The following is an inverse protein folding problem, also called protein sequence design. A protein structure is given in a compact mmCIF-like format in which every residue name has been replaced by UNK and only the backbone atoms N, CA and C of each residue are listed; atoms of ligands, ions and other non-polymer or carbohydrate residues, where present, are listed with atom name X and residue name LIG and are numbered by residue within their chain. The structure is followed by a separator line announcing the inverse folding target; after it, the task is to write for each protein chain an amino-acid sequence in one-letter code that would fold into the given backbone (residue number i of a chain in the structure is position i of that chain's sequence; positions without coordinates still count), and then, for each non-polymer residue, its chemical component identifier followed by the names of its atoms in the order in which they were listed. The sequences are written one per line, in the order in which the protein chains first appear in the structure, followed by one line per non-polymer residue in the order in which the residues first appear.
data_IF_087045519162
#
_entry.id   IF_087045519162
#
_cell.length_a   1.000
_cell.length_b   1.000
_cell.length_c   1.000
_cell.angle_alpha   90.00
_cell.angle_beta   90.00
_cell.angle_gamma   90.00
#
_symmetry.space_group_name_H-M   'P 1'
#
loop_
_entity.id
_entity.type
_entity.pdbx_description
1 polymer ?
#
# COMPACT_ATOMS: atom_id res chain seq x y z
N UNK A 1 14.74 6.72 -29.30
CA UNK A 1 14.41 7.15 -27.58
C UNK A 1 15.10 5.70 -27.18
N UNK A 2 15.58 5.75 -25.95
CA UNK A 2 15.61 4.25 -25.57
C UNK A 2 14.32 4.42 -24.76
N UNK A 3 14.09 3.15 -24.11
CA UNK A 3 12.79 2.91 -23.19
C UNK A 3 12.85 3.48 -21.58
N UNK A 4 14.14 3.68 -21.66
CA UNK A 4 14.27 4.77 -20.49
C UNK A 4 13.82 6.15 -20.34
N UNK A 5 14.11 6.19 -21.54
CA UNK A 5 14.00 8.46 -22.03
C UNK A 5 12.54 8.36 -22.26
N UNK A 6 11.75 6.93 -22.73
CA UNK A 6 10.11 7.07 -22.85
C UNK A 6 9.51 6.94 -21.30
N UNK A 7 10.26 6.24 -20.73
CA UNK A 7 9.35 6.22 -19.35
C UNK A 7 9.40 7.61 -18.37
N UNK A 8 10.87 8.44 -18.61
CA UNK A 8 11.30 9.59 -17.82
C UNK A 8 10.29 10.96 -18.39
N UNK A 9 10.14 10.58 -19.90
CA UNK A 9 8.88 11.22 -20.35
C UNK A 9 7.94 11.28 -19.81
N UNK A 10 7.06 9.64 -20.02
CA UNK A 10 5.60 10.01 -19.25
C UNK A 10 5.78 10.32 -17.89
N UNK A 11 6.19 10.19 -17.03
CA UNK A 11 6.47 10.96 -15.75
C UNK A 11 6.08 12.14 -15.79
N UNK A 12 6.55 12.65 -16.36
CA UNK A 12 7.06 14.17 -16.59
C UNK A 12 5.73 14.62 -16.90
N UNK A 13 5.07 14.21 -18.21
CA UNK A 13 3.94 14.65 -19.05
C UNK A 13 2.48 13.92 -17.91
N UNK A 14 2.66 12.90 -17.25
CA UNK A 14 1.61 12.71 -16.14
C UNK A 14 1.30 13.42 -14.93
N UNK A 15 2.51 13.76 -14.16
CA UNK A 15 3.19 14.97 -13.47
C UNK A 15 2.39 16.57 -13.79
N UNK A 16 2.72 16.64 -14.66
CA UNK A 16 2.34 17.90 -15.65
C UNK A 16 3.45 19.03 -14.93
N UNK A 17 4.82 18.76 -14.58
CA UNK A 17 5.85 19.50 -14.00
C UNK A 17 7.37 18.36 -14.38
N UNK A 18 8.09 19.42 -14.39
CA UNK A 18 9.47 18.63 -14.76
C UNK A 18 10.02 18.22 -13.79
N UNK A 19 9.68 16.91 -13.24
CA UNK A 19 9.89 15.92 -12.72
C UNK A 19 11.79 15.15 -12.55
N UNK A 20 12.43 15.08 -12.01
CA UNK A 20 14.16 14.28 -12.32
C UNK A 20 13.85 12.69 -11.68
N UNK A 21 14.09 12.50 -13.20
CA UNK A 21 14.19 11.28 -13.49
C UNK A 21 14.46 10.54 -13.22
N UNK A 22 15.32 9.15 -12.26
CA UNK A 22 16.18 8.43 -12.11
C UNK A 22 16.16 7.19 -12.28
N UNK A 23 16.81 6.60 -13.07
CA UNK A 23 16.97 4.63 -12.87
C UNK A 23 18.17 4.32 -12.01
N UNK A 24 17.89 3.32 -11.09
CA UNK A 24 18.58 2.75 -10.08
C UNK A 24 18.39 1.34 -9.97
N UNK A 25 19.29 0.79 -9.63
CA UNK A 25 19.47 -0.55 -8.97
C UNK A 25 18.56 -0.49 -7.39
N UNK A 26 17.47 -0.75 -7.36
CA UNK A 26 16.64 -0.56 -5.86
C UNK A 26 15.42 -1.75 -6.74
N UNK A 27 15.14 -1.58 -4.97
CA UNK A 27 14.15 -3.07 -5.17
C UNK A 27 12.86 -2.70 -5.23
N UNK A 28 12.47 -1.39 -5.41
CA UNK A 28 11.16 -1.03 -5.64
C UNK A 28 11.09 0.62 -6.32
N UNK A 29 10.04 1.21 -7.13
CA UNK A 29 10.13 2.73 -7.39
C UNK A 29 10.06 3.75 -5.94
N UNK A 30 10.33 5.10 -6.33
CA UNK A 30 9.49 5.44 -5.10
C UNK A 30 10.07 6.95 -5.31
N UNK A 31 9.40 7.87 -4.90
CA UNK A 31 8.93 9.31 -5.02
C UNK A 31 9.68 10.11 -3.60
N UNK A 32 10.49 10.70 -3.92
CA UNK A 32 11.10 12.25 -3.01
C UNK A 32 10.25 12.97 -3.02
N UNK A 33 9.23 13.60 -2.00
CA UNK A 33 8.88 14.41 -2.26
C UNK A 33 9.08 16.00 -1.88
N UNK A 34 10.37 15.52 -1.28
CA UNK A 34 11.30 17.33 -1.00
C UNK A 34 11.85 17.80 -1.75
N UNK A 35 12.63 16.86 -2.65
CA UNK A 35 13.72 16.74 -4.07
C UNK A 35 13.07 16.50 -5.15
N UNK A 36 11.60 16.21 -5.25
CA UNK A 36 10.92 15.92 -6.70
C UNK A 36 11.34 15.36 -7.56
N UNK A 37 12.11 14.03 -6.85
CA UNK A 37 13.07 13.10 -7.52
C UNK A 37 11.92 11.54 -7.44
N UNK A 38 12.01 11.03 -8.45
CA UNK A 38 11.26 9.78 -9.01
C UNK A 38 12.19 8.81 -9.50
N UNK A 39 12.78 7.89 -8.34
CA UNK A 39 13.21 6.42 -8.54
C UNK A 39 12.56 5.77 -9.36
N UNK A 40 13.46 5.23 -10.16
CA UNK A 40 12.23 3.83 -10.98
C UNK A 40 13.71 3.04 -10.73
N UNK A 41 13.19 1.38 -10.66
CA UNK A 41 13.95 0.49 -10.63
C UNK A 41 14.94 -0.11 -12.15
N UNK A 42 15.39 -1.05 -11.76
CA UNK A 42 16.65 -1.30 -13.02
C UNK A 42 16.34 -2.66 -13.28
N UNK A 43 14.71 -3.36 -13.55
CA UNK A 43 14.54 -4.63 -13.70
C UNK A 43 14.65 -5.27 -14.65
N UNK A 44 15.57 -6.17 -14.65
CA UNK A 44 15.61 -6.65 -16.30
C UNK A 44 14.65 -7.28 -16.69
N UNK A 45 13.63 -7.87 -15.92
CA UNK A 45 12.13 -8.77 -16.56
C UNK A 45 11.28 -8.06 -16.20
N UNK A 46 10.96 -6.86 -15.45
CA UNK A 46 9.76 -5.85 -15.57
C UNK A 46 9.19 -5.77 -17.19
N UNK A 47 7.80 -6.20 -17.08
CA UNK A 47 6.92 -5.51 -18.40
C UNK A 47 6.90 -4.22 -18.56
N UNK A 48 6.46 -3.63 -19.70
CA UNK A 48 6.48 -2.23 -20.13
C UNK A 48 4.99 -1.38 -18.94
N UNK A 49 3.89 -2.72 -19.24
CA UNK A 49 2.56 -2.44 -17.89
C UNK A 49 3.56 -2.13 -16.89
N UNK A 50 4.22 -3.01 -15.56
CA UNK A 50 4.66 -2.87 -14.42
C UNK A 50 5.44 -1.50 -14.88
N UNK A 51 6.44 -1.17 -15.71
CA UNK A 51 6.75 -0.17 -15.51
C UNK A 51 5.79 1.04 -15.54
N UNK A 52 4.91 1.17 -16.21
CA UNK A 52 3.91 2.13 -16.60
C UNK A 52 3.02 2.30 -15.21
N UNK A 53 2.90 1.23 -14.62
CA UNK A 53 1.94 1.07 -13.13
C UNK A 53 2.75 2.19 -12.07
N UNK A 54 4.30 1.49 -12.19
CA UNK A 54 5.36 1.98 -11.15
C UNK A 54 5.61 3.50 -11.35
N UNK A 55 5.60 3.79 -12.24
CA UNK A 55 5.24 5.47 -13.14
C UNK A 55 4.05 5.88 -12.33
N UNK A 56 2.97 5.77 -12.79
CA UNK A 56 1.81 6.10 -12.51
C UNK A 56 1.25 6.14 -10.84
N UNK A 57 1.96 5.36 -10.38
CA UNK A 57 1.93 5.49 -8.85
C UNK A 57 2.83 6.01 -8.04
N UNK A 58 3.78 6.57 -8.27
CA UNK A 58 4.73 7.49 -7.96
C UNK A 58 4.58 8.77 -8.38
N UNK A 59 4.22 8.68 -9.12
CA UNK A 59 3.20 10.09 -10.24
C UNK A 59 2.05 10.46 -9.27
N UNK A 60 1.48 9.38 -8.80
CA UNK A 60 0.23 9.70 -7.73
C UNK A 60 0.71 10.47 -6.71
N UNK A 61 2.11 9.84 -6.00
CA UNK A 61 2.31 10.38 -4.62
C UNK A 61 3.04 12.31 -5.24
N UNK A 62 3.67 12.34 -6.51
CA UNK A 62 4.05 13.72 -6.77
C UNK A 62 3.01 14.40 -7.19
N UNK A 63 1.76 14.44 -7.14
CA UNK A 63 0.73 14.85 -7.46
C UNK A 63 -0.65 15.39 -6.24
N UNK A 64 -0.28 14.21 -5.25
CA UNK A 64 -1.72 14.13 -4.21
C UNK A 64 -0.91 14.15 -2.86
N UNK A 65 0.26 13.79 -2.89
CA UNK A 65 0.92 13.19 -1.43
C UNK A 65 1.25 14.71 -0.61
N UNK A 66 1.21 15.31 -0.26
CA UNK A 66 1.62 16.56 0.71
C UNK A 66 2.76 16.39 0.99
N UNK A 67 3.75 17.58 0.93
CA UNK A 67 5.22 17.11 1.67
C UNK A 67 5.16 18.60 2.86
N UNK A 68 4.48 17.17 4.43
CA UNK A 68 4.36 17.70 5.69
C UNK A 68 4.77 17.34 6.69
N UNK A 69 6.29 17.56 6.98
CA UNK A 69 6.75 17.14 7.60
C UNK A 69 6.40 17.27 8.94
N UNK A 70 5.02 17.47 10.02
CA UNK A 70 4.52 17.80 10.96
C UNK A 70 4.19 16.67 11.14
N UNK A 71 3.15 16.24 9.82
CA UNK A 71 2.37 14.91 9.54
C UNK A 71 3.11 13.74 9.99
N UNK A 72 4.46 13.50 9.33
CA UNK A 72 5.29 12.50 9.64
C UNK A 72 5.72 12.10 10.62
N UNK A 73 6.27 13.50 11.12
CA UNK A 73 6.84 13.26 12.61
C UNK A 73 6.02 13.19 13.88
N UNK A 74 5.23 13.68 13.89
CA UNK A 74 3.86 13.33 14.62
C UNK A 74 2.46 12.26 14.59
N UNK A 75 2.74 11.31 13.29
CA UNK A 75 2.01 10.40 12.77
C UNK A 75 1.15 9.53 14.00
N UNK A 76 -0.09 9.72 13.88
CA UNK A 76 -0.92 9.08 14.85
C UNK A 76 -1.08 7.57 14.44
N UNK A 77 -0.11 7.15 13.84
CA UNK A 77 0.20 5.27 14.30
C UNK A 77 1.43 5.32 13.00
N UNK A 78 2.17 4.15 13.02
CA UNK A 78 3.28 3.53 12.22
C UNK A 78 3.27 3.98 10.92
N UNK A 79 3.96 4.92 10.31
CA UNK A 79 4.28 5.25 9.03
C UNK A 79 3.96 4.15 7.67
N UNK A 80 3.80 3.00 7.79
CA UNK A 80 3.45 1.81 7.06
C UNK A 80 2.16 1.89 7.07
N UNK A 81 1.19 1.72 7.69
CA UNK A 81 -0.49 2.16 7.98
C UNK A 81 -1.02 3.27 7.06
N UNK A 82 -0.01 4.63 7.48
CA UNK A 82 -0.18 5.88 6.34
C UNK A 82 -0.13 5.27 4.96
N UNK A 83 1.22 4.97 4.68
CA UNK A 83 1.90 4.48 3.01
C UNK A 83 0.59 3.80 2.87
N UNK A 84 0.31 2.33 2.93
CA UNK A 84 -0.96 1.97 2.53
C UNK A 84 -2.16 2.27 1.95
N UNK A 85 -2.88 2.88 3.14
CA UNK A 85 -4.11 3.76 2.97
C UNK A 85 -4.08 4.84 1.70
N UNK A 86 -2.40 5.68 1.90
CA UNK A 86 -2.49 6.77 0.96
C UNK A 86 -2.23 6.21 -0.56
N UNK A 87 -1.20 5.02 -0.73
CA UNK A 87 -1.18 4.20 -1.79
C UNK A 87 -2.64 4.27 -2.30
N UNK A 88 -3.47 3.42 -1.80
CA UNK A 88 -5.00 3.25 -2.41
C UNK A 88 -5.59 4.75 -2.49
N UNK A 89 -5.23 5.92 -2.00
CA UNK A 89 -6.20 6.88 -2.36
C UNK A 89 -5.52 7.76 -3.62
N UNK A 90 -4.15 7.55 -3.58
CA UNK A 90 -3.54 8.25 -4.67
C UNK A 90 -3.99 7.45 -6.31
N UNK A 91 -3.70 5.96 -6.09
CA UNK A 91 -4.25 5.32 -7.23
C UNK A 91 -5.66 5.27 -7.81
N UNK A 92 -6.44 5.27 -6.77
CA UNK A 92 -7.93 6.03 -7.38
C UNK A 92 -7.73 7.31 -7.77
N UNK A 93 -6.80 8.33 -7.24
CA UNK A 93 -7.51 9.75 -8.02
C UNK A 93 -6.64 9.69 -9.23
N UNK A 94 -5.42 8.84 -9.54
CA UNK A 94 -4.79 8.80 -10.73
C UNK A 94 -5.60 7.77 -11.87
N UNK A 95 -6.37 6.96 -11.40
CA UNK A 95 -7.32 6.60 -12.12
C UNK A 95 -8.78 7.25 -13.10
N UNK A 96 -9.07 7.79 -11.69
CA UNK A 96 -9.77 9.14 -11.97
C UNK A 96 -9.28 10.47 -12.97
N UNK A 97 -8.43 10.75 -12.81
CA UNK A 97 -7.89 11.60 -13.65
C UNK A 97 -7.48 11.08 -15.23
N UNK A 98 -6.57 9.64 -14.62
CA UNK A 98 -6.24 9.73 -16.04
C UNK A 98 -6.86 7.61 -16.32
N UNK A 99 -8.02 7.66 -16.99
CA UNK A 99 -8.43 6.50 -16.87
C UNK A 99 -7.96 5.45 -17.96
N UNK A 100 -6.91 5.91 -18.77
CA UNK A 100 -6.49 4.89 -19.66
C UNK A 100 -5.22 4.53 -18.74
N UNK A 101 -4.46 5.16 -17.68
CA UNK A 101 -3.68 4.34 -16.87
C UNK A 101 -4.46 2.89 -15.71
N UNK A 102 -5.34 2.85 -15.70
CA UNK A 102 -6.37 1.92 -14.86
C UNK A 102 -5.90 0.14 -15.49
N UNK A 103 -5.63 0.38 -16.88
CA UNK A 103 -5.33 -0.87 -16.90
C UNK A 103 -3.98 -1.59 -16.98
N UNK A 104 -3.01 -0.75 -16.76
CA UNK A 104 -1.64 -0.66 -16.38
C UNK A 104 -1.53 -1.12 -14.98
N UNK A 105 -2.52 -0.12 -13.98
CA UNK A 105 -2.38 -0.27 -12.86
C UNK A 105 -3.20 -2.41 -12.45
N UNK A 106 -3.85 -2.28 -13.34
CA UNK A 106 -4.66 -4.19 -13.29
C UNK A 106 -3.46 -4.74 -13.72
N UNK A 107 -2.63 -4.45 -14.86
CA UNK A 107 -2.28 -5.96 -15.68
C UNK A 107 -0.80 -5.51 -15.14
N UNK A 108 -0.42 -4.37 -14.43
CA UNK A 108 0.99 -4.33 -13.48
C UNK A 108 1.23 -5.14 -12.32
N UNK A 109 -0.15 -4.65 -11.72
CA UNK A 109 -0.16 -5.39 -10.18
C UNK A 109 -0.43 -7.62 -10.29
N UNK A 110 -1.36 -7.72 -11.39
CA UNK A 110 -1.43 -9.17 -11.95
C UNK A 110 -0.08 -9.82 -11.74
N UNK A 111 0.29 -8.77 -13.20
CA UNK A 111 2.04 -9.71 -13.37
C UNK A 111 2.97 -9.63 -11.98
N UNK A 112 3.02 -8.62 -11.04
CA UNK A 112 3.40 -8.74 -9.85
C UNK A 112 2.98 -9.90 -8.98
N UNK A 113 1.36 -10.10 -8.86
CA UNK A 113 0.94 -11.54 -8.39
C UNK A 113 1.40 -12.44 -8.47
N UNK A 114 1.65 -12.94 -10.04
CA UNK A 114 2.04 -14.28 -11.03
C UNK A 114 2.97 -14.20 -10.25
N UNK A 115 4.10 -13.12 -10.67
CA UNK A 115 5.15 -13.51 -10.22
C UNK A 115 5.43 -13.59 -8.52
N UNK A 116 4.70 -13.56 -7.63
CA UNK A 116 5.15 -13.99 -5.80
C UNK A 116 5.84 -12.17 -5.63
N UNK A 117 5.63 -11.48 -6.13
CA UNK A 117 6.44 -10.15 -5.32
C UNK A 117 5.80 -10.11 -4.31
N UNK A 118 4.37 -10.20 -3.74
CA UNK A 118 3.95 -10.02 -2.44
C UNK A 118 4.37 -11.03 -1.60
N UNK A 119 4.26 -11.88 -1.95
CA UNK A 119 4.86 -13.83 -1.15
C UNK A 119 3.89 -13.83 -0.57
N UNK A 120 2.84 -14.50 -1.28
CA UNK A 120 1.69 -14.76 -0.89
C UNK A 120 1.17 -15.87 -1.61
N UNK A 121 1.92 -16.63 -2.37
CA UNK A 121 1.49 -17.81 -3.01
C UNK A 121 1.47 -19.18 -2.07
N UNK A 122 2.48 -19.18 -1.00
CA UNK A 122 1.96 -20.74 -0.03
C UNK A 122 1.74 -20.04 1.64
N UNK A 123 1.00 -18.68 0.92
CA UNK A 123 0.63 -17.86 2.71
C UNK A 123 -1.42 -17.66 2.66
N UNK A 124 -1.57 -18.98 4.16
CA UNK A 124 -3.15 -18.23 4.46
C UNK A 124 -3.46 -16.80 4.44
N UNK A 125 -4.16 -16.30 3.96
CA UNK A 125 -4.71 -15.24 3.84
C UNK A 125 -5.25 -14.44 4.87
N UNK A 126 -5.82 -15.44 5.92
CA UNK A 126 -6.31 -15.13 6.95
C UNK A 126 -5.50 -15.19 8.20
N UNK A 127 -4.20 -15.24 7.97
CA UNK A 127 -3.04 -15.15 8.97
C UNK A 127 -2.16 -13.57 8.67
N UNK A 128 -2.70 -13.30 7.33
CA UNK A 128 -2.35 -11.80 6.82
C UNK A 128 -2.66 -10.45 7.88
N UNK A 129 -1.92 -9.25 8.44
CA UNK A 129 -2.41 -8.47 9.23
C UNK A 129 -3.91 -7.93 8.79
N UNK A 130 -4.45 -7.09 9.53
CA UNK A 130 -5.58 -6.56 8.71
C UNK A 130 -4.98 -5.36 7.63
N UNK A 131 -3.73 -4.79 8.10
CA UNK A 131 -3.61 -3.59 6.85
C UNK A 131 -3.04 -4.18 5.50
N UNK A 132 -1.89 -5.66 6.10
CA UNK A 132 -1.12 -6.00 4.54
C UNK A 132 -2.59 -6.78 3.42
N UNK A 133 -4.23 -7.01 4.43
CA UNK A 133 -5.13 -7.72 3.43
C UNK A 133 -6.05 -6.52 2.67
N UNK A 134 -5.87 -5.14 3.42
CA UNK A 134 -6.07 -3.78 2.95
C UNK A 134 -5.03 -3.56 2.03
N UNK A 135 -3.72 -3.42 1.83
CA UNK A 135 -2.74 -3.00 0.71
C UNK A 135 -2.97 -4.16 -0.14
N UNK A 136 -3.63 -5.59 0.24
CA UNK A 136 -3.02 -6.19 -1.48
C UNK A 136 -4.86 -6.23 -2.01
N UNK A 137 -5.63 -5.88 -1.12
CA UNK A 137 -7.32 -5.92 -1.43
C UNK A 137 -7.64 -4.45 -2.60
N UNK A 138 -6.48 -3.21 -2.50
CA UNK A 138 -6.50 -2.03 -3.35
C UNK A 138 -5.15 -2.15 -4.27
N UNK A 139 -4.52 -3.14 -4.31
CA UNK A 139 -3.32 -3.46 -5.51
C UNK A 139 -3.66 -4.49 -6.55
N UNK A 140 -4.18 -5.58 -5.73
CA UNK A 140 -4.43 -6.83 -6.69
C UNK A 140 -6.26 -7.32 -6.92
N UNK A 141 -6.69 -6.34 -5.85
CA UNK A 141 -8.68 -6.08 -6.44
C UNK A 141 -9.28 -7.28 -6.48
N UNK A 142 -10.24 -7.74 -6.66
CA UNK A 142 -10.99 -8.94 -6.66
C UNK A 142 -10.15 -10.21 -6.60
N UNK A 143 -9.35 -10.07 -7.89
CA UNK A 143 -8.37 -11.46 -7.69
C UNK A 143 -8.24 -12.16 -6.63
N UNK A 144 -7.58 -11.22 -5.48
CA UNK A 144 -7.22 -11.77 -4.43
C UNK A 144 -8.34 -12.51 -3.43
N UNK A 145 -9.42 -11.94 -3.59
CA UNK A 145 -10.85 -12.63 -2.59
C UNK A 145 -10.34 -12.57 -1.42
N UNK A 146 -9.37 -11.41 -0.90
CA UNK A 146 -8.90 -11.26 0.66
C UNK A 146 -9.95 -11.70 1.16
N UNK A 147 -9.97 -12.11 2.45
CA UNK A 147 -11.48 -12.05 3.55
C UNK A 147 -11.13 -10.61 4.32
N UNK A 148 -12.32 -10.43 4.80
CA UNK A 148 -12.23 -9.33 5.94
C UNK A 148 -13.87 -9.71 6.25
N UNK A 149 -13.60 -9.75 8.11
CA UNK A 149 -14.68 -10.10 8.60
C UNK A 149 -15.99 -8.60 8.94
N UNK A 150 -16.77 -8.97 9.31
CA UNK A 150 -18.13 -7.96 9.43
C UNK A 150 -17.56 -6.68 10.16
N UNK A 151 -16.73 -6.55 10.96
CA UNK A 151 -16.04 -5.63 11.55
C UNK A 151 -15.17 -4.87 11.54
N UNK A 152 -13.99 -5.73 9.93
CA UNK A 152 -12.82 -4.78 9.23
C UNK A 152 -13.46 -4.23 8.31
N UNK A 153 -14.64 -4.93 7.30
CA UNK A 153 -15.03 -4.26 5.94
C UNK A 153 -15.64 -2.77 5.89
N UNK A 154 -15.68 -1.72 7.30
CA UNK A 154 -16.07 -0.52 7.30
C UNK A 154 -14.77 0.05 7.40
N UNK A 155 -13.55 -0.90 8.05
CA UNK A 155 -12.47 0.01 8.01
C UNK A 155 -11.95 0.05 6.11
N UNK A 156 -11.58 -1.44 6.11
CA UNK A 156 -11.23 -1.27 4.36
C UNK A 156 -12.31 -0.06 3.79
N UNK A 157 -13.31 -0.04 4.01
CA UNK A 157 -14.63 0.44 2.76
C UNK A 157 -13.90 2.28 3.33
N UNK A 158 -13.79 2.46 4.41
CA UNK A 158 -13.14 3.67 4.84
C UNK A 158 -11.73 4.63 3.93
N UNK A 159 -10.83 3.13 3.86
CA UNK A 159 -9.87 3.12 2.99
C UNK A 159 -10.14 4.11 1.31
N UNK A 160 -11.06 2.86 1.00
CA UNK A 160 -11.89 3.35 -0.41
C UNK A 160 -12.22 4.32 -0.60
N UNK A 161 -12.81 4.77 0.74
CA UNK A 161 -13.75 6.31 0.08
C UNK A 161 -12.60 7.72 0.42
N UNK A 162 -11.62 7.15 0.50
CA UNK A 162 -10.31 8.27 1.15
C UNK A 162 -10.67 9.29 0.10
N UNK A 163 -10.46 10.67 -0.10
CA UNK A 163 -10.85 11.45 -0.74
C UNK A 163 -9.23 12.57 -0.73
N UNK A 164 -9.15 12.99 0.74
CA UNK A 164 -7.89 13.79 0.85
C UNK A 164 -6.94 13.18 1.91
N UNK A 165 -5.77 13.87 1.84
CA UNK A 165 -4.66 12.74 2.43
C UNK A 165 -5.01 12.78 3.91
N UNK A 166 -5.95 13.86 4.62
CA UNK A 166 -6.30 13.35 6.35
C UNK A 166 -7.15 12.55 5.95
N UNK A 167 -7.79 12.06 5.30
CA UNK A 167 -9.31 10.86 5.35
C UNK A 167 -8.21 9.60 5.31
N UNK A 168 -7.05 9.60 4.72
CA UNK A 168 -6.06 8.41 4.63
C UNK A 168 -5.25 8.11 5.89
N UNK A 169 -4.72 9.47 6.55
CA UNK A 169 -4.31 9.45 7.85
C UNK A 169 -5.36 8.71 8.92
N UNK A 170 -6.70 9.46 8.94
CA UNK A 170 -7.82 8.70 9.89
C UNK A 170 -7.90 7.37 9.39
N UNK A 171 -7.98 6.52 8.14
CA UNK A 171 -8.38 5.86 8.10
C UNK A 171 -7.08 4.80 8.84
N UNK A 172 -5.96 5.07 8.24
CA UNK A 172 -4.75 4.21 8.57
C UNK A 172 -4.83 4.47 10.08
N UNK A 173 -5.22 5.59 11.04
CA UNK A 173 -5.51 5.33 12.47
C UNK A 173 -6.21 4.58 12.94
N UNK A 174 -7.38 4.04 12.09
CA UNK A 174 -8.84 3.31 12.81
C UNK A 174 -8.16 1.62 12.20
N UNK A 175 -7.37 1.68 11.27
CA UNK A 175 -6.81 0.68 11.10
C UNK A 175 -6.34 -0.21 12.32
N UNK A 176 -4.91 0.70 12.91
CA UNK A 176 -3.84 0.56 13.64
C UNK A 176 -4.67 0.50 14.82
N UNK A 177 -5.78 1.11 15.76
CA UNK A 177 -6.22 1.13 16.96
C UNK A 177 -7.45 0.01 16.82
N UNK A 178 -7.84 -0.32 15.89
CA UNK A 178 -8.56 -1.82 15.95
C UNK A 178 -7.67 -2.92 15.96
N UNK A 179 -6.41 -2.98 15.34
CA UNK A 179 -5.27 -4.14 15.27
C UNK A 179 -4.73 -4.42 17.02
N UNK A 180 -4.62 -3.21 17.08
CA UNK A 180 -3.93 -3.21 18.77
C UNK A 180 -5.34 -3.53 19.99
N UNK A 181 -6.55 -3.34 19.65
CA UNK A 181 -7.73 -3.91 20.22
C UNK A 181 -7.93 -5.05 20.36
N UNK A 182 -7.61 -5.89 19.30
CA UNK A 182 -7.43 -7.34 18.93
C UNK A 182 -6.33 -8.11 19.84
N UNK A 183 -5.16 -7.52 19.29
CA UNK A 183 -4.19 -7.93 20.48
C UNK A 183 -4.17 -7.51 21.73
N UNK A 184 -4.47 -7.01 22.61
CA UNK A 184 -4.78 -6.50 24.08
C UNK A 184 -5.91 -7.29 24.51
N UNK A 185 -6.89 -7.71 23.42
CA UNK A 185 -7.77 -8.99 23.74
C UNK A 185 -7.43 -10.55 23.67
N UNK A 186 -6.68 -10.97 22.67
CA UNK A 186 -6.09 -11.87 22.79
C UNK A 186 -4.87 -12.07 23.96
N UNK A 187 -4.35 -11.38 24.33
CA UNK A 187 -3.44 -11.57 25.48
C UNK A 187 -3.90 -11.61 26.29
N UNK A 188 -5.00 -10.82 26.71
CA UNK A 188 -6.08 -11.40 28.04
C UNK A 188 -6.90 -12.13 28.05
N UNK A 189 -7.30 -13.50 26.86
CA UNK A 189 -7.60 -14.68 26.98
C UNK A 189 -6.44 -15.32 27.46
N UNK A 190 -5.44 -15.35 26.09
CA UNK A 190 -4.04 -16.20 26.93
C UNK A 190 -3.86 -16.27 28.46
N UNK A 191 -3.67 -15.07 29.15
CA UNK A 191 -3.42 -14.79 30.64
C UNK A 191 -4.64 -15.17 31.47
N UNK A 192 -5.62 -15.27 31.17
CA UNK A 192 -6.97 -15.83 31.51
C UNK A 192 -7.21 -17.43 31.73
N UNK A 193 -6.45 -18.35 30.23
CA UNK A 193 -6.13 -19.46 30.26
C UNK A 193 -4.82 -20.01 31.10
N UNK A 194 -3.80 -19.26 31.35
CA UNK A 194 -2.86 -19.83 32.35
C UNK A 194 -2.97 -19.74 33.82
N UNK A 195 -4.03 -18.95 34.17
CA UNK A 195 -4.97 -19.04 35.52
C UNK A 195 -5.16 -19.60 35.46
N UNK A 196 -5.98 -20.69 34.97
CA UNK A 196 -7.64 -22.12 34.92
C UNK A 196 -6.88 -22.93 34.80
N UNK A 197 -5.46 -23.37 34.66
CA UNK A 197 -5.12 -24.26 34.49
C UNK A 197 -4.86 -25.10 36.07
N UNK A 198 -5.87 -26.12 36.17
CA UNK A 198 -5.51 -26.88 37.67
C UNK A 198 -3.28 -27.12 38.15
N UNK A 199 -3.38 -26.66 39.04
CA UNK A 199 -1.87 -26.81 39.52
C UNK A 199 -2.07 -28.47 39.38
N UNK A 200 -1.16 -29.69 39.27
CA UNK A 200 -0.74 -30.47 39.13
C UNK A 200 -0.29 -30.52 41.02
N UNK A 201 -1.86 -31.36 41.75
CA UNK A 201 -1.28 -31.28 43.16
C UNK A 201 -0.52 -32.94 42.95
N UNK A 202 0.83 -32.85 43.72
CA UNK A 202 1.75 -33.64 44.25
C UNK A 202 1.12 -34.44 44.92
N UNK A 203 1.25 -35.77 44.90
CA UNK A 203 0.55 -36.70 45.60
C UNK A 203 0.84 -37.35 47.03
#
# INVERSE_FOLDING_TARGET
MTNIEIKGSLARLLATENLVVEHKQVPTASFDVDKRVLTLPMWTKASDIVYNMLVGHEVGHALYTPNDKDVFENAPCPLGYINVTEDARIEKLMKRKYPGISKDFHGGYSELHEDDFFSVEDTDLNELTLIDRVNLHFKIGAYAMMPFSPAETPLRDAVGRSETFQDAIDAAKAIYEYMKAQEAEEQKQQDCLLYTSPSPRDP
#
